data_IF_135425999592
#
_entry.id   IF_135425999592
#
_cell.length_a   1.000
_cell.length_b   1.000
_cell.length_c   1.000
_cell.angle_alpha   90.00
_cell.angle_beta   90.00
_cell.angle_gamma   90.00
#
_symmetry.space_group_name_H-M   'P 1'
#
loop_
_entity.id
_entity.type
_entity.pdbx_description
1 polymer ?
#
# COMPACT_ATOMS: atom_id res chain seq x y z
N UNK A 1 -8.46 21.41 -0.12
CA UNK A 1 -8.41 20.07 -0.73
C UNK A 1 -7.23 19.55 -0.19
N UNK A 2 -7.00 18.49 0.32
CA UNK A 2 -6.12 17.81 0.85
C UNK A 2 -6.21 16.73 -0.49
N UNK A 3 -4.82 16.41 -0.91
CA UNK A 3 -4.35 15.67 -1.81
C UNK A 3 -4.19 14.35 -1.29
N UNK A 4 -5.28 13.39 -1.71
CA UNK A 4 -5.33 11.97 -1.17
C UNK A 4 -4.52 11.43 -2.62
N UNK A 5 -3.58 10.06 -1.97
CA UNK A 5 -2.73 9.36 -2.42
C UNK A 5 -2.94 7.93 -3.17
N UNK A 6 -2.81 7.33 -4.31
CA UNK A 6 -3.26 5.95 -4.47
C UNK A 6 -1.83 5.60 -4.05
N UNK A 7 -1.85 4.05 -3.36
CA UNK A 7 -0.28 3.73 -2.67
C UNK A 7 -0.28 2.45 -3.89
N UNK A 8 0.84 2.57 -5.01
CA UNK A 8 0.91 1.20 -5.77
C UNK A 8 1.99 0.08 -4.73
N UNK A 9 1.83 -1.21 -5.50
CA UNK A 9 2.50 -2.47 -4.90
C UNK A 9 4.11 -2.28 -4.57
N UNK A 10 4.72 -1.27 -5.89
CA UNK A 10 6.20 -1.27 -5.22
C UNK A 10 6.29 -0.16 -4.15
N UNK A 11 5.56 0.73 -3.38
CA UNK A 11 5.75 1.48 -2.12
C UNK A 11 5.68 0.54 -1.26
N UNK A 12 4.33 0.02 -1.79
CA UNK A 12 4.37 -1.35 -0.20
C UNK A 12 5.21 -2.63 -0.04
N UNK A 13 6.05 -2.80 -1.28
CA UNK A 13 6.85 -3.80 -1.46
C UNK A 13 8.45 -3.12 -1.00
N UNK A 14 8.58 -1.92 -1.06
CA UNK A 14 9.56 -0.87 -0.74
C UNK A 14 9.59 -0.47 0.63
N UNK A 15 8.59 -0.32 1.04
CA UNK A 15 8.80 -0.43 2.59
C UNK A 15 8.74 -1.44 3.48
N UNK A 16 8.44 -2.92 2.99
CA UNK A 16 8.38 -4.20 4.15
C UNK A 16 9.80 -4.66 3.61
N UNK A 17 10.53 -4.05 2.68
CA UNK A 17 11.77 -4.41 2.39
C UNK A 17 12.96 -3.49 3.14
N UNK A 18 12.19 -2.30 3.86
CA UNK A 18 13.60 -1.47 3.84
C UNK A 18 13.86 -0.58 3.24
N UNK A 19 13.35 -1.02 1.56
CA UNK A 19 14.83 0.08 0.26
C UNK A 19 14.06 1.55 -0.05
N UNK A 20 13.12 1.95 1.12
CA UNK A 20 12.67 2.87 0.64
C UNK A 20 14.20 4.37 1.20
N UNK A 21 14.65 5.23 0.42
CA UNK A 21 14.89 6.02 0.72
C UNK A 21 14.35 7.23 2.06
N UNK A 22 14.85 7.85 2.56
CA UNK A 22 14.63 8.22 4.26
C UNK A 22 13.04 9.46 4.10
N UNK A 23 14.17 10.15 2.90
CA UNK A 23 12.90 11.21 2.42
C UNK A 23 11.07 10.79 2.07
N UNK A 24 11.33 9.11 1.56
CA UNK A 24 10.42 8.27 0.68
C UNK A 24 10.32 7.60 2.49
N UNK A 25 10.52 7.08 3.29
CA UNK A 25 9.96 6.77 4.39
C UNK A 25 9.25 7.84 5.10
N UNK A 26 9.75 9.00 5.24
CA UNK A 26 9.26 9.99 6.10
C UNK A 26 7.73 10.30 5.19
N UNK A 27 7.46 10.06 4.07
CA UNK A 27 6.05 10.70 3.40
C UNK A 27 5.48 9.36 3.48
N UNK A 28 6.16 8.29 3.40
CA UNK A 28 5.10 7.58 3.22
C UNK A 28 4.41 7.24 4.78
N UNK A 29 5.42 7.70 5.88
CA UNK A 29 4.79 7.33 6.70
C UNK A 29 3.73 8.87 7.30
N UNK A 30 4.15 9.48 6.45
CA UNK A 30 2.71 11.02 6.87
C UNK A 30 1.83 10.23 6.21
N UNK A 31 1.74 9.70 5.16
CA UNK A 31 0.28 9.25 3.87
C UNK A 31 -0.31 7.76 4.73
N UNK A 32 0.62 6.80 6.02
CA UNK A 32 0.05 5.67 5.98
C UNK A 32 -1.15 6.25 7.64
N UNK A 33 0.08 6.90 8.37
CA UNK A 33 -0.97 7.66 9.51
C UNK A 33 -2.13 8.73 9.34
N UNK A 34 -2.28 8.69 8.12
CA UNK A 34 -3.86 9.47 7.81
C UNK A 34 -5.23 8.16 7.58
N UNK A 35 -5.35 8.10 6.01
CA UNK A 35 -6.18 7.18 5.88
C UNK A 35 -5.59 6.75 4.64
N UNK A 36 -4.78 6.07 4.29
CA UNK A 36 -4.16 5.42 3.32
C UNK A 36 -5.02 4.42 2.03
N UNK A 37 -4.91 5.01 0.86
CA UNK A 37 -6.08 4.15 -0.31
C UNK A 37 -5.24 3.33 -1.30
N UNK A 38 -5.80 2.42 -1.29
CA UNK A 38 -4.73 1.05 -2.67
C UNK A 38 -6.22 0.78 -3.45
N UNK A 39 -5.86 0.37 -4.26
CA UNK A 39 -6.98 -0.17 -5.38
C UNK A 39 -7.10 -1.78 -4.77
N UNK A 40 -7.99 -2.42 -5.80
CA UNK A 40 -8.09 -3.91 -5.42
C UNK A 40 -7.03 -4.50 -6.45
N UNK A 41 -6.40 -3.94 -7.02
CA UNK A 41 -5.38 -4.60 -7.91
C UNK A 41 -4.08 -4.57 -7.16
N UNK A 42 -4.04 -3.27 -6.34
CA UNK A 42 -2.80 -3.86 -5.02
C UNK A 42 -2.78 -4.55 -4.47
N UNK A 43 -4.35 -4.71 -4.00
CA UNK A 43 -4.62 -5.55 -2.84
C UNK A 43 -4.50 -7.07 -3.29
N UNK A 44 -4.70 -7.45 -4.59
CA UNK A 44 -3.79 -8.51 -4.96
C UNK A 44 -2.86 -9.03 -5.43
N UNK A 45 -2.02 -8.19 -5.97
CA UNK A 45 -0.58 -7.82 -6.10
C UNK A 45 -0.38 -8.43 -4.73
N UNK A 46 -0.05 -7.53 -3.69
CA UNK A 46 0.64 -7.46 -2.27
C UNK A 46 0.34 -8.61 -1.54
N UNK A 47 -0.95 -9.57 -2.34
CA UNK A 47 -1.49 -10.77 -0.68
C UNK A 47 -1.02 -11.72 -2.10
N UNK A 48 -0.43 -11.78 -3.09
CA UNK A 48 0.12 -12.06 -4.17
C UNK A 48 1.56 -12.84 -4.37
N UNK A 49 2.16 -11.69 -3.30
CA UNK A 49 3.83 -11.42 -3.45
C UNK A 49 4.20 -12.88 -2.63
N UNK A 50 4.65 -13.54 -3.05
CA UNK A 50 5.20 -15.09 -2.57
C UNK A 50 6.95 -14.83 -1.86
N UNK A 51 7.69 -13.49 -1.97
CA UNK A 51 8.68 -13.47 -1.56
C UNK A 51 9.22 -13.47 -0.13
N UNK A 52 8.01 -13.12 0.41
CA UNK A 52 8.31 -13.29 2.49
C UNK A 52 6.91 -13.40 2.67
N UNK A 53 6.69 -15.28 2.56
CA UNK A 53 5.88 -15.66 3.70
C UNK A 53 6.27 -15.48 4.83
N UNK A 54 7.05 -15.17 5.68
CA UNK A 54 7.08 -14.99 7.28
C UNK A 54 6.38 -13.11 6.97
N UNK A 55 6.47 -12.73 6.30
CA UNK A 55 5.74 -10.90 6.55
C UNK A 55 4.41 -11.11 6.01
N UNK A 56 4.00 -12.35 5.48
CA UNK A 56 2.81 -11.88 4.86
C UNK A 56 1.35 -11.70 6.37
N UNK A 57 1.59 -12.40 7.56
CA UNK A 57 0.55 -12.12 8.50
C UNK A 57 0.87 -10.07 8.57
N UNK A 58 1.79 -9.54 8.81
CA UNK A 58 1.88 -8.23 8.48
C UNK A 58 1.38 -7.37 7.25
N UNK A 59 1.58 -8.40 6.41
CA UNK A 59 0.94 -7.21 5.28
C UNK A 59 -0.60 -7.61 5.00
N UNK A 60 -1.16 -8.51 5.53
CA UNK A 60 -2.31 -8.69 5.89
C UNK A 60 -3.32 -7.70 6.80
N UNK A 61 -2.65 -7.66 7.80
CA UNK A 61 -3.10 -6.35 9.14
C UNK A 61 -2.51 -5.08 8.29
N UNK A 62 -1.59 -5.12 7.30
CA UNK A 62 -1.32 -4.05 6.91
C UNK A 62 -2.32 -3.76 5.71
N UNK A 63 -2.49 -3.92 5.19
CA UNK A 63 -3.81 -4.27 3.94
C UNK A 63 -5.39 -4.12 4.50
N UNK A 64 -5.45 -4.82 5.78
CA UNK A 64 -6.75 -4.20 5.94
C UNK A 64 -7.18 -2.84 6.80
N UNK A 65 -6.03 -2.08 6.54
CA UNK A 65 -6.39 -1.00 7.62
C UNK A 65 -6.46 0.22 5.90
N UNK A 66 -5.64 -0.38 4.89
CA UNK A 66 -6.00 0.84 3.79
C UNK A 66 -7.61 0.94 3.94
N UNK A 67 -8.30 2.18 2.98
CA UNK A 67 -9.52 2.27 1.99
C UNK A 67 -9.53 1.97 0.70
N UNK A 68 -10.13 0.56 0.24
CA UNK A 68 -9.82 0.17 -0.76
C UNK A 68 -10.78 0.68 -2.30
N UNK A 69 -10.21 0.76 -2.94
CA UNK A 69 -10.84 1.26 -4.37
C UNK A 69 -11.32 0.02 -5.02
N UNK A 70 -12.62 -0.09 -5.66
CA UNK A 70 -12.90 -1.19 -6.19
C UNK A 70 -12.91 -1.01 -8.05
N UNK A 71 -12.38 -1.92 -8.96
CA UNK A 71 -12.10 -1.69 -10.24
C UNK A 71 -13.55 -1.61 -10.41
N UNK A 72 -14.09 -0.66 -11.22
CA UNK A 72 -15.49 -0.52 -12.08
C UNK A 72 -15.04 0.03 -13.37
N UNK A 73 -15.64 0.37 -13.86
CA UNK A 73 -15.53 0.97 -16.04
C UNK A 73 -15.92 2.71 -15.53
N UNK A 74 -16.08 2.99 -14.10
CA UNK A 74 -15.84 4.45 -14.45
C UNK A 74 -14.63 5.46 -14.13
N UNK A 75 -14.25 5.85 -15.18
CA UNK A 75 -13.35 6.65 -14.73
C UNK A 75 -13.41 8.04 -14.54
N UNK A 76 -13.19 8.35 -13.43
CA UNK A 76 -13.64 9.42 -12.43
C UNK A 76 -12.49 9.71 -11.79
#
# INVERSE_FOLDING_TARGET
MEQDYLIDTNVISHLFENRLPEKGKEFVSIVINKNFVISVVVEIEVLTYHEFPDKMPMIEEFIALASIIPLDAEIT
#
